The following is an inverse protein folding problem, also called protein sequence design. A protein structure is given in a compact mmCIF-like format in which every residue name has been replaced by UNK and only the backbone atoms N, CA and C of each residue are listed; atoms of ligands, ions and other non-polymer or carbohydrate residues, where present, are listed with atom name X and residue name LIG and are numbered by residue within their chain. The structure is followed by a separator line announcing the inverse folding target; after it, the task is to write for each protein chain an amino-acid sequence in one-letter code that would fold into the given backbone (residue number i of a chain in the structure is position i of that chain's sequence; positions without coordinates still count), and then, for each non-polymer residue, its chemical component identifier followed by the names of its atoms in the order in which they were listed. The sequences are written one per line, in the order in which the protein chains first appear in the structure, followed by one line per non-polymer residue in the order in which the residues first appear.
data_IF_204477594840
#
_entry.id   IF_204477594840
#
_cell.length_a   1.000
_cell.length_b   1.000
_cell.length_c   1.000
_cell.angle_alpha   90.00
_cell.angle_beta   90.00
_cell.angle_gamma   90.00
#
_symmetry.space_group_name_H-M   'P 1'
#
loop_
_entity.id
_entity.type
_entity.pdbx_description
1 polymer ?
#
# COMPACT_ATOMS: atom_id res chain seq x y z
N UNK A 1 -15.23 -45.71 30.05
CA UNK A 1 -14.98 -44.85 30.40
C UNK A 1 -15.48 -43.10 29.27
N UNK A 2 -17.00 -43.74 28.68
CA UNK A 2 -17.12 -42.59 27.39
C UNK A 2 -17.62 -41.08 28.13
N UNK A 3 -18.46 -40.92 29.12
CA UNK A 3 -18.67 -39.93 30.14
C UNK A 3 -17.51 -38.83 30.66
N UNK A 4 -16.65 -39.44 31.01
CA UNK A 4 -15.53 -38.50 31.25
C UNK A 4 -14.59 -38.01 29.70
N UNK A 5 -14.93 -38.85 28.52
CA UNK A 5 -14.44 -37.45 27.46
C UNK A 5 -15.17 -36.87 27.19
N UNK A 6 -16.86 -36.78 27.52
CA UNK A 6 -17.51 -35.80 26.88
C UNK A 6 -17.58 -34.61 27.84
N UNK A 7 -17.33 -34.69 29.01
CA UNK A 7 -17.19 -33.80 30.27
C UNK A 7 -15.80 -32.94 29.95
N UNK A 8 -14.88 -33.94 28.85
CA UNK A 8 -13.29 -33.20 28.60
C UNK A 8 -13.70 -32.03 27.65
N UNK A 9 -14.11 -32.82 26.59
CA UNK A 9 -14.46 -32.08 25.53
C UNK A 9 -15.06 -30.90 25.68
N UNK A 10 -16.57 -30.98 26.33
CA UNK A 10 -17.56 -29.93 26.68
C UNK A 10 -16.46 -28.97 27.85
N UNK A 11 -15.50 -29.19 28.37
CA UNK A 11 -14.83 -28.29 29.53
C UNK A 11 -13.90 -27.68 28.24
N UNK A 12 -13.15 -28.07 27.11
CA UNK A 12 -12.02 -27.89 26.46
C UNK A 12 -12.62 -26.40 26.02
N UNK A 13 -13.89 -26.77 25.47
CA UNK A 13 -15.15 -26.42 24.35
C UNK A 13 -15.47 -24.94 25.05
N UNK A 14 -15.73 -25.19 26.30
CA UNK A 14 -16.09 -23.03 27.41
C UNK A 14 -15.13 -22.69 27.97
N UNK A 15 -14.03 -23.44 27.43
CA UNK A 15 -12.41 -22.44 27.78
C UNK A 15 -12.16 -22.20 26.22
N UNK A 16 -12.32 -22.51 25.01
CA UNK A 16 -12.27 -22.03 24.10
C UNK A 16 -12.97 -20.07 23.75
N UNK A 17 -14.81 -20.76 23.74
CA UNK A 17 -15.18 -20.04 23.91
C UNK A 17 -15.01 -18.80 24.83
N UNK A 18 -14.28 -18.93 25.82
CA UNK A 18 -13.83 -18.06 27.07
C UNK A 18 -12.85 -17.03 26.45
N UNK A 19 -12.03 -18.20 25.92
CA UNK A 19 -10.98 -17.61 25.17
C UNK A 19 -10.96 -16.19 23.97
N UNK A 20 -11.77 -17.22 23.23
CA UNK A 20 -12.34 -16.17 21.80
C UNK A 20 -13.38 -14.79 22.46
N UNK A 21 -14.03 -14.86 23.57
CA UNK A 21 -15.05 -13.83 23.80
C UNK A 21 -13.70 -13.16 24.94
N UNK A 22 -12.95 -13.21 25.02
CA UNK A 22 -11.96 -12.55 25.85
C UNK A 22 -10.95 -11.62 24.93
N UNK A 23 -10.65 -11.66 23.75
CA UNK A 23 -10.09 -11.54 22.72
C UNK A 23 -10.97 -10.58 22.02
N UNK A 24 -12.23 -11.33 21.48
CA UNK A 24 -13.23 -9.86 21.27
C UNK A 24 -13.43 -8.66 21.69
N UNK A 25 -13.57 -9.47 23.58
CA UNK A 25 -13.63 -7.71 24.69
C UNK A 25 -12.38 -6.95 24.18
N UNK A 26 -10.99 -7.94 24.24
CA UNK A 26 -9.83 -6.92 24.07
C UNK A 26 -9.25 -5.59 22.99
N UNK A 27 -10.69 -6.01 21.82
CA UNK A 27 -10.72 -5.37 20.92
C UNK A 27 -11.36 -3.65 21.06
N UNK A 28 -12.21 -4.29 21.62
CA UNK A 28 -13.36 -2.96 22.54
C UNK A 28 -12.55 -1.97 24.01
N UNK A 29 -11.61 -3.02 24.29
CA UNK A 29 -11.32 -1.82 25.36
C UNK A 29 -10.58 -1.03 25.15
N UNK A 30 -10.66 0.05 25.82
CA UNK A 30 -10.42 1.98 25.54
C UNK A 30 -9.45 1.79 27.23
N UNK A 31 -8.33 2.32 27.24
CA UNK A 31 -7.86 2.34 28.36
C UNK A 31 -7.75 4.35 28.45
N UNK A 32 -8.02 4.59 29.44
CA UNK A 32 -7.88 5.94 30.50
C UNK A 32 -6.28 6.61 30.78
N UNK A 33 -6.22 7.84 30.95
CA UNK A 33 -4.99 8.10 31.73
C UNK A 33 -4.75 7.93 32.84
N UNK A 34 -6.38 7.74 33.20
CA UNK A 34 -6.33 7.64 34.87
C UNK A 34 -6.10 6.16 35.79
N UNK A 35 -5.82 5.45 33.80
CA UNK A 35 -5.94 3.46 34.46
C UNK A 35 -7.27 3.09 34.49
N UNK A 36 -8.40 3.50 34.31
CA UNK A 36 -9.63 2.82 33.64
C UNK A 36 -9.64 2.57 32.91
N UNK A 37 -10.56 1.49 32.26
CA UNK A 37 -10.61 0.34 31.62
C UNK A 37 -12.29 0.04 31.10
N UNK A 38 -12.61 1.13 29.66
CA UNK A 38 -13.59 1.44 29.40
C UNK A 38 -13.51 0.12 28.36
N UNK A 39 -15.13 -0.38 28.34
CA UNK A 39 -15.28 -1.19 27.34
C UNK A 39 -16.56 -0.29 25.75
N UNK A 40 -16.15 -0.08 24.75
CA UNK A 40 -16.90 0.51 23.70
C UNK A 40 -17.40 -0.29 23.03
N UNK A 41 -18.63 -0.68 23.73
CA UNK A 41 -19.13 -1.97 22.43
C UNK A 41 -20.55 -1.12 21.28
N UNK A 42 -19.90 -1.76 20.75
CA UNK A 42 -20.98 -1.13 19.54
C UNK A 42 -22.21 -1.39 19.31
N UNK A 43 -23.02 -1.77 20.12
CA UNK A 43 -24.32 -1.69 20.09
C UNK A 43 -25.24 -0.95 21.23
N UNK A 44 -24.36 -0.20 22.31
CA UNK A 44 -24.36 -0.10 23.50
C UNK A 44 -24.60 1.38 23.15
N UNK A 45 -25.29 2.34 23.03
CA UNK A 45 -25.88 3.56 22.83
C UNK A 45 -25.57 3.97 24.37
N UNK A 46 -24.37 4.63 24.25
CA UNK A 46 -24.21 5.84 25.81
C UNK A 46 -25.13 7.12 25.79
N UNK A 47 -26.00 6.60 26.63
CA UNK A 47 -26.85 8.46 26.95
C UNK A 47 -25.99 9.06 27.57
N UNK A 48 -25.58 10.16 27.14
CA UNK A 48 -24.91 11.55 28.10
C UNK A 48 -25.75 11.39 28.80
N UNK A 49 -24.95 12.02 29.94
CA UNK A 49 -25.49 12.06 31.24
C UNK A 49 -25.53 13.51 31.27
N UNK A 50 -27.36 13.84 31.41
CA UNK A 50 -27.63 15.23 31.19
C UNK A 50 -27.13 15.81 32.99
N UNK A 51 -26.48 16.99 32.52
CA UNK A 51 -26.09 17.76 33.56
C UNK A 51 -27.00 18.19 34.51
N UNK A 52 -26.77 18.19 36.17
CA UNK A 52 -28.09 19.13 36.50
C UNK A 52 -28.33 20.59 36.23
N UNK A 53 -29.58 21.12 35.99
CA UNK A 53 -30.26 22.90 35.98
C UNK A 53 -29.89 23.18 36.83
N UNK A 54 -29.07 24.03 36.82
CA UNK A 54 -28.74 25.30 37.41
C UNK A 54 -29.98 26.50 37.88
N UNK A 55 -30.21 26.85 38.61
CA UNK A 55 -31.51 27.89 38.91
C UNK A 55 -31.14 29.21 38.13
N UNK A 56 -32.07 29.68 37.72
CA UNK A 56 -31.97 30.88 37.26
C UNK A 56 -31.53 31.96 38.43
N UNK A 57 -30.94 32.89 38.25
CA UNK A 57 -30.76 34.25 38.45
C UNK A 57 -29.72 34.65 39.12
N UNK A 58 -28.42 35.14 37.93
CA UNK A 58 -27.80 36.21 38.61
C UNK A 58 -27.20 37.06 37.41
N UNK A 59 -27.69 38.21 37.32
CA UNK A 59 -26.48 39.30 36.51
C UNK A 59 -25.49 38.86 36.01
N UNK A 60 -25.44 39.78 34.49
CA UNK A 60 -24.18 39.49 33.77
C UNK A 60 -23.02 40.93 33.67
N UNK A 61 -22.35 40.30 34.14
CA UNK A 61 -21.21 41.15 33.86
C UNK A 61 -20.16 41.07 32.83
N UNK A 62 -19.87 42.20 32.35
CA UNK A 62 -19.52 42.24 30.88
C UNK A 62 -18.03 41.27 30.89
N UNK A 63 -17.70 40.58 29.66
CA UNK A 63 -16.40 39.78 29.86
C UNK A 63 -15.52 41.07 29.61
N UNK A 64 -14.39 41.00 29.80
CA UNK A 64 -12.89 41.13 29.51
C UNK A 64 -12.98 40.50 27.48
N UNK A 65 -12.16 41.08 27.17
CA UNK A 65 -11.44 40.03 25.71
C UNK A 65 -10.60 39.57 26.09
N UNK A 66 -10.67 38.36 26.24
CA UNK A 66 -9.48 37.20 25.50
C UNK A 66 -8.62 37.78 25.09
N UNK A 67 -7.17 38.49 25.52
CA UNK A 67 -6.32 38.92 24.37
C UNK A 67 -5.29 37.91 24.92
N UNK A 68 -5.55 36.74 24.52
CA UNK A 68 -4.10 35.39 24.36
C UNK A 68 -4.35 35.35 23.41
N UNK A 69 -3.05 35.50 22.64
CA UNK A 69 -3.18 35.36 21.10
C UNK A 69 -2.94 33.81 21.02
N UNK A 70 -3.54 33.75 19.63
CA UNK A 70 -4.12 32.35 19.35
C UNK A 70 -2.54 32.12 18.80
N UNK A 71 -1.29 31.43 19.20
CA UNK A 71 -0.17 30.94 18.46
C UNK A 71 -0.73 30.29 16.87
N UNK A 72 -0.96 30.32 16.21
CA UNK A 72 -0.51 29.43 15.22
C UNK A 72 0.46 29.35 15.06
N UNK A 73 0.62 27.81 15.48
CA UNK A 73 2.30 27.54 15.47
C UNK A 73 2.42 26.90 13.63
N UNK A 74 1.92 27.99 12.91
CA UNK A 74 2.80 27.24 11.38
C UNK A 74 4.03 26.32 11.56
N UNK A 75 3.10 24.63 11.66
CA UNK A 75 4.10 23.58 11.25
C UNK A 75 4.70 23.91 9.88
N UNK A 76 6.52 24.64 9.36
CA UNK A 76 6.95 24.81 8.32
C UNK A 76 6.61 23.99 7.10
N UNK A 77 5.74 24.57 6.39
CA UNK A 77 5.80 23.70 4.83
C UNK A 77 6.85 23.13 4.24
N UNK A 78 6.98 21.66 3.92
CA UNK A 78 7.65 21.24 3.76
C UNK A 78 8.34 21.78 2.56
N UNK A 79 9.78 22.06 1.93
CA UNK A 79 10.38 23.07 0.81
C UNK A 79 9.22 22.30 -0.19
N UNK A 80 9.04 23.35 -0.63
CA UNK A 80 8.67 23.10 -2.17
C UNK A 80 9.70 22.73 -3.09
N UNK A 81 9.27 21.52 -3.42
CA UNK A 81 10.23 20.54 -4.64
C UNK A 81 10.45 20.82 -6.26
N UNK A 82 11.61 21.62 -6.58
CA UNK A 82 10.87 21.95 -7.53
C UNK A 82 10.27 21.17 -8.56
N UNK A 83 9.72 21.48 -10.00
CA UNK A 83 9.31 21.12 -10.98
C UNK A 83 9.77 20.39 -11.90
N UNK A 84 10.70 19.12 -11.92
CA UNK A 84 11.43 18.48 -12.55
C UNK A 84 11.60 18.62 -14.41
N UNK A 85 11.99 19.45 -14.59
CA UNK A 85 11.82 19.27 -16.36
C UNK A 85 12.74 18.09 -16.61
N UNK A 86 13.68 17.46 -16.25
CA UNK A 86 14.65 16.60 -16.85
C UNK A 86 15.08 16.26 -15.06
N UNK A 87 15.09 14.48 -15.58
CA UNK A 87 15.61 13.83 -14.37
C UNK A 87 16.72 12.80 -13.99
N UNK A 88 17.64 13.56 -13.35
CA UNK A 88 19.04 12.92 -13.16
C UNK A 88 18.53 11.75 -12.24
N UNK A 89 18.41 10.43 -12.18
CA UNK A 89 17.97 9.69 -10.89
C UNK A 89 19.14 8.64 -10.89
N UNK A 90 18.73 8.29 -9.61
CA UNK A 90 19.54 6.90 -9.27
C UNK A 90 18.53 5.54 -8.57
N UNK A 91 18.47 4.86 -8.66
CA UNK A 91 18.12 3.64 -7.86
C UNK A 91 18.67 3.46 -6.28
N UNK A 92 18.18 3.65 -5.30
CA UNK A 92 19.60 3.60 -4.41
C UNK A 92 19.03 1.58 -3.69
N UNK A 93 20.03 0.91 -3.43
CA UNK A 93 19.96 -0.38 -2.93
C UNK A 93 18.95 -0.44 -1.76
N UNK A 94 18.27 -1.48 -1.52
CA UNK A 94 17.07 -1.93 -0.86
C UNK A 94 17.85 -2.17 0.80
N UNK A 95 19.10 -1.88 0.60
CA UNK A 95 19.64 -1.95 1.82
C UNK A 95 19.57 -0.22 2.53
N UNK A 96 19.96 0.87 1.87
CA UNK A 96 19.79 2.07 2.22
C UNK A 96 18.54 1.83 3.40
N UNK A 97 17.11 1.24 3.46
CA UNK A 97 15.86 0.77 4.09
C UNK A 97 16.50 0.56 5.13
N UNK A 98 17.67 0.06 5.45
CA UNK A 98 17.84 -0.79 6.55
C UNK A 98 18.71 -0.05 7.66
N UNK A 99 19.71 1.09 6.89
CA UNK A 99 20.33 2.01 7.92
C UNK A 99 20.06 2.37 8.48
N UNK A 100 19.78 4.24 8.40
CA UNK A 100 20.00 4.97 8.67
C UNK A 100 19.81 6.31 8.01
N UNK A 101 18.98 7.53 8.45
CA UNK A 101 18.84 8.66 7.60
C UNK A 101 20.16 9.01 7.01
N UNK A 102 21.13 9.53 7.95
CA UNK A 102 22.16 10.25 7.30
C UNK A 102 23.02 9.40 6.49
N UNK A 103 23.12 7.94 6.74
CA UNK A 103 23.54 6.95 5.51
C UNK A 103 22.62 7.10 4.28
N UNK A 104 21.31 7.00 4.58
CA UNK A 104 20.36 6.93 3.31
C UNK A 104 20.63 8.94 2.33
N UNK A 105 20.60 9.48 3.00
CA UNK A 105 20.95 11.21 2.21
C UNK A 105 22.59 11.10 1.68
N UNK A 106 23.49 10.64 2.57
CA UNK A 106 24.87 10.45 1.55
C UNK A 106 25.12 9.40 0.93
N UNK A 107 23.75 8.55 0.99
CA UNK A 107 24.13 7.76 -0.62
C UNK A 107 23.11 8.38 -1.57
N UNK A 108 22.75 9.28 -1.70
CA UNK A 108 22.46 10.31 -3.27
C UNK A 108 23.61 10.29 -3.55
N UNK A 109 23.77 9.88 -4.86
CA UNK A 109 24.53 10.25 -5.79
C UNK A 109 25.07 11.93 -6.35
N UNK A 110 26.23 12.04 -6.34
CA UNK A 110 26.71 13.17 -6.51
C UNK A 110 26.17 14.26 -7.94
N UNK A 111 25.18 15.42 -8.25
CA UNK A 111 24.50 15.60 -9.49
C UNK A 111 23.24 14.81 -9.75
N UNK A 112 22.97 14.28 -8.79
CA UNK A 112 21.53 13.22 -9.12
C UNK A 112 20.49 14.07 -8.25
N UNK A 113 19.30 14.46 -9.04
CA UNK A 113 18.00 15.66 -8.87
C UNK A 113 16.91 14.11 -8.18
N UNK A 114 16.80 13.67 -8.58
CA UNK A 114 16.14 12.27 -8.30
C UNK A 114 16.73 10.74 -7.64
N UNK A 115 15.62 10.37 -6.57
CA UNK A 115 16.36 9.42 -6.27
C UNK A 115 14.90 8.32 -6.23
N UNK A 116 15.04 6.78 -6.61
CA UNK A 116 14.12 5.98 -6.73
C UNK A 116 14.61 4.68 -5.57
N UNK A 117 13.32 4.15 -4.59
CA UNK A 117 13.33 3.34 -3.00
C UNK A 117 12.46 2.36 -3.91
N UNK A 118 12.75 0.77 -3.83
CA UNK A 118 12.03 -0.18 -4.19
C UNK A 118 11.47 -0.32 -2.63
N UNK A 119 10.24 -0.08 -2.91
CA UNK A 119 9.26 -0.43 -1.28
C UNK A 119 8.39 -1.43 -1.87
N UNK A 120 8.11 -2.26 -2.62
CA UNK A 120 7.33 -3.12 -2.63
C UNK A 120 7.97 -4.17 -3.62
N UNK A 121 8.55 -5.41 -3.15
CA UNK A 121 9.41 -6.21 -4.63
C UNK A 121 8.87 -7.30 -4.81
N UNK A 122 8.71 -7.85 -6.24
CA UNK A 122 8.65 -8.77 -6.95
C UNK A 122 8.19 -9.94 -5.77
N UNK A 123 8.35 -10.69 -4.50
CA UNK A 123 7.67 -11.45 -3.58
C UNK A 123 6.67 -10.56 -2.92
N UNK A 124 6.40 -9.69 -3.17
CA UNK A 124 5.32 -9.05 -2.51
C UNK A 124 5.63 -8.93 -1.28
N UNK A 125 7.05 -8.44 -0.78
CA UNK A 125 7.87 -7.88 0.64
C UNK A 125 7.67 -6.44 0.54
N UNK A 126 6.87 -5.57 1.56
CA UNK A 126 6.41 -4.55 1.77
C UNK A 126 7.81 -3.98 2.56
N UNK A 127 8.91 -3.23 1.94
CA UNK A 127 10.59 -2.92 2.66
C UNK A 127 10.38 -2.01 3.67
N UNK A 128 9.01 -1.50 4.26
CA UNK A 128 8.85 -0.22 5.24
C UNK A 128 7.89 -1.01 6.01
N UNK A 129 8.01 -0.36 7.12
CA UNK A 129 7.25 -0.61 8.71
C UNK A 129 5.55 0.32 8.24
N UNK A 130 4.93 -1.02 7.06
CA UNK A 130 3.14 -0.97 6.97
C UNK A 130 2.27 -1.23 7.79
N UNK A 131 1.04 -0.31 8.01
CA UNK A 131 -0.05 -0.47 8.63
C UNK A 131 -0.79 -1.51 8.53
N UNK A 132 -0.98 -1.20 6.88
CA UNK A 132 -1.64 -2.61 5.94
C UNK A 132 -1.81 -3.58 6.68
N UNK A 133 -3.02 -4.06 7.53
CA UNK A 133 -3.67 -5.36 8.17
C UNK A 133 -3.30 -6.27 6.98
N UNK A 134 -3.64 -6.13 5.96
CA UNK A 134 -4.06 -7.04 4.90
C UNK A 134 -2.49 -7.70 4.18
N UNK A 135 -1.44 -6.56 4.46
CA UNK A 135 -0.06 -7.15 4.27
C UNK A 135 0.45 -7.52 5.84
N UNK A 136 0.02 -7.49 6.89
CA UNK A 136 0.22 -7.44 7.82
C UNK A 136 -0.38 -9.39 8.13
N UNK A 137 -1.31 -9.63 8.20
CA UNK A 137 -2.01 -10.93 7.91
C UNK A 137 -1.07 -11.80 6.76
N UNK A 138 -0.51 -11.71 5.90
CA UNK A 138 0.24 -12.75 4.90
C UNK A 138 1.62 -12.37 5.41
N UNK A 139 2.16 -11.75 6.15
CA UNK A 139 3.38 -11.71 6.50
C UNK A 139 4.37 -11.18 5.01
N UNK A 140 4.08 -9.78 4.81
CA UNK A 140 4.59 -9.01 3.79
C UNK A 140 5.31 -7.67 4.09
N UNK A 141 4.65 -7.47 5.63
CA UNK A 141 6.05 -6.29 6.19
C UNK A 141 7.22 -6.94 6.42
N UNK A 142 7.94 -6.64 5.92
CA UNK A 142 9.68 -6.83 6.12
C UNK A 142 10.62 -5.58 6.63
N UNK A 143 9.91 -4.25 6.30
CA UNK A 143 10.51 -3.06 6.85
C UNK A 143 10.56 -2.66 8.25
N UNK A 144 10.96 -1.93 9.01
CA UNK A 144 11.22 -1.59 10.25
C UNK A 144 10.65 -0.41 10.75
N UNK A 145 10.71 0.32 11.24
CA UNK A 145 10.42 1.54 11.88
C UNK A 145 11.25 2.32 11.98
N UNK A 146 12.39 1.97 11.51
CA UNK A 146 13.96 2.31 10.59
C UNK A 146 13.65 2.60 9.07
N UNK A 147 13.19 2.00 8.35
CA UNK A 147 12.96 2.19 7.27
C UNK A 147 12.18 3.26 7.34
N UNK A 148 10.80 3.36 7.80
CA UNK A 148 9.67 4.19 7.82
C UNK A 148 10.88 5.53 8.07
N UNK A 149 11.97 5.76 9.01
CA UNK A 149 12.44 7.20 9.46
C UNK A 149 13.91 7.58 8.15
N UNK A 150 14.39 6.34 7.30
CA UNK A 150 14.73 6.72 6.19
C UNK A 150 13.98 7.42 5.26
N UNK A 151 12.57 6.65 4.95
CA UNK A 151 11.94 7.74 4.00
C UNK A 151 11.52 8.78 4.05
N UNK A 152 11.02 8.81 5.24
CA UNK A 152 11.04 10.38 5.80
C UNK A 152 12.10 11.40 5.36
N UNK A 153 13.46 10.86 6.19
CA UNK A 153 14.26 11.90 5.98
C UNK A 153 14.64 12.29 4.30
N UNK A 154 14.47 11.07 3.20
CA UNK A 154 14.48 11.13 1.95
C UNK A 154 13.77 12.19 1.60
N UNK A 155 12.24 12.05 1.90
CA UNK A 155 10.72 12.86 1.56
C UNK A 155 11.08 14.23 1.94
N UNK A 156 11.61 14.33 3.09
CA UNK A 156 11.91 15.62 3.92
C UNK A 156 13.18 16.36 3.34
N UNK A 157 13.88 16.42 2.12
CA UNK A 157 14.91 16.41 1.41
C UNK A 157 14.79 16.93 0.29
N UNK A 158 15.42 18.02 -0.31
CA UNK A 158 15.51 18.12 -1.85
C UNK A 158 15.07 17.75 -2.58
N UNK A 159 15.81 16.49 -2.51
CA UNK A 159 15.76 15.21 -3.84
C UNK A 159 14.66 15.04 -3.91
N UNK A 160 14.56 14.85 -5.38
CA UNK A 160 13.11 14.10 -5.42
C UNK A 160 12.70 12.77 -5.59
N UNK A 161 11.60 12.31 -5.11
CA UNK A 161 11.66 11.12 -4.00
C UNK A 161 10.91 9.86 -4.88
N UNK A 162 10.99 8.59 -5.58
CA UNK A 162 10.42 7.90 -6.04
C UNK A 162 10.08 6.39 -5.47
N UNK A 163 8.79 6.03 -4.99
CA UNK A 163 8.76 5.00 -4.44
C UNK A 163 8.22 3.96 -5.59
N UNK A 164 9.13 2.76 -5.93
CA UNK A 164 9.18 1.69 -6.78
C UNK A 164 8.09 0.87 -6.35
N UNK A 165 6.91 0.43 -6.51
CA UNK A 165 6.28 -0.44 -6.39
C UNK A 165 6.11 -1.71 -7.55
N UNK A 166 6.09 -2.75 -7.25
CA UNK A 166 6.13 -4.08 -7.93
C UNK A 166 4.97 -4.33 -7.80
N UNK A 167 3.64 -3.77 -9.11
CA UNK A 167 2.50 -4.24 -8.58
C UNK A 167 1.58 -5.40 -8.65
N UNK A 168 2.11 -6.14 -9.93
CA UNK A 168 1.16 -7.26 -10.12
C UNK A 168 1.94 -8.92 -9.81
N UNK A 169 3.17 -8.46 -9.69
CA UNK A 169 3.62 -9.84 -9.59
C UNK A 169 3.98 -9.63 -7.78
N UNK A 170 3.29 -10.56 -6.69
CA UNK A 170 3.33 -11.09 -5.63
C UNK A 170 3.28 -11.69 -5.07
N UNK A 171 3.81 -12.82 -4.62
CA UNK A 171 3.86 -13.97 -4.19
C UNK A 171 3.06 -14.57 -3.47
N UNK A 172 3.10 -13.31 -2.21
CA UNK A 172 2.21 -13.51 -0.99
C UNK A 172 1.01 -13.42 -1.13
N UNK A 173 0.69 -12.22 -1.28
CA UNK A 173 -0.51 -12.00 -1.08
C UNK A 173 -1.30 -12.76 -2.06
N UNK A 174 -0.78 -12.85 -3.69
CA UNK A 174 -1.74 -13.62 -4.28
C UNK A 174 -1.58 -15.01 -3.63
N UNK A 175 -0.99 -15.96 -3.66
CA UNK A 175 -0.99 -17.36 -2.57
C UNK A 175 -1.78 -17.04 -1.64
N UNK A 176 -2.02 -16.04 -0.70
CA UNK A 176 -2.82 -16.37 0.42
C UNK A 176 -4.41 -16.00 0.00
N UNK A 177 -4.66 -15.42 -1.22
CA UNK A 177 -6.25 -15.10 -1.38
C UNK A 177 -6.01 -15.42 -2.86
N UNK A 178 -5.58 -16.97 -3.10
CA UNK A 178 -5.60 -17.31 -4.48
C UNK A 178 -6.56 -17.06 -5.42
N UNK A 179 -8.23 -17.29 -4.71
CA UNK A 179 -9.38 -17.15 -5.31
C UNK A 179 -10.11 -15.77 -5.55
N UNK A 180 -9.99 -14.47 -4.52
CA UNK A 180 -9.97 -13.28 -4.43
C UNK A 180 -9.14 -12.22 -5.04
N UNK A 181 -8.03 -12.75 -4.87
CA UNK A 181 -6.63 -11.93 -5.95
C UNK A 181 -5.89 -12.71 -6.96
N UNK A 182 -5.44 -14.11 -6.65
CA UNK A 182 -4.52 -14.49 -7.51
C UNK A 182 -5.18 -14.64 -9.08
N UNK A 183 -4.08 -15.18 -9.88
CA UNK A 183 -4.02 -16.08 -11.22
C UNK A 183 -4.19 -17.26 -10.89
N UNK A 184 -5.31 -18.33 -11.23
CA UNK A 184 -5.81 -19.15 -11.15
C UNK A 184 -5.14 -20.07 -12.09
N UNK A 185 -5.48 -21.31 -12.17
CA UNK A 185 -4.31 -22.60 -13.39
C UNK A 185 -6.30 -23.08 -13.78
N UNK A 186 -5.80 -23.38 -15.01
CA UNK A 186 -6.97 -23.62 -15.90
C UNK A 186 -7.20 -25.38 -15.37
N UNK A 187 -5.85 -26.39 -15.29
CA UNK A 187 -6.18 -27.72 -15.04
C UNK A 187 -6.19 -28.23 -13.85
N UNK A 188 -6.23 -26.50 -12.70
CA UNK A 188 -6.31 -27.21 -11.22
C UNK A 188 -7.38 -25.77 -10.51
N UNK A 189 -8.45 -25.99 -10.64
CA UNK A 189 -9.49 -25.21 -10.52
C UNK A 189 -9.44 -25.05 -8.92
N UNK A 190 -9.11 -23.32 -9.06
CA UNK A 190 -8.64 -22.87 -7.44
C UNK A 190 -7.33 -22.68 -7.02
N UNK A 191 -6.86 -23.61 -7.45
CA UNK A 191 -4.99 -23.58 -7.32
C UNK A 191 -4.44 -22.44 -8.15
N UNK A 192 -3.85 -21.28 -7.52
CA UNK A 192 -2.97 -20.07 -8.10
C UNK A 192 -1.71 -20.61 -9.38
N UNK A 193 -1.85 -19.86 -10.40
CA UNK A 193 -0.79 -20.26 -11.53
C UNK A 193 0.21 -19.55 -10.90
N UNK A 194 1.44 -20.38 -11.47
CA UNK A 194 2.95 -19.78 -11.52
C UNK A 194 3.46 -20.11 -12.98
N UNK A 195 4.62 -18.84 -12.64
CA UNK A 195 5.73 -18.82 -13.27
C UNK A 195 6.38 -19.91 -13.33
N UNK A 196 7.90 -19.59 -14.31
CA UNK A 196 8.96 -20.90 -14.01
C UNK A 196 9.73 -20.24 -13.32
N UNK A 197 9.76 -19.44 -12.45
CA UNK A 197 10.71 -19.20 -11.07
C UNK A 197 9.95 -19.43 -9.92
N UNK A 198 8.50 -19.95 -9.93
CA UNK A 198 7.72 -20.51 -9.03
C UNK A 198 7.26 -19.46 -8.02
N UNK A 199 7.32 -18.22 -8.70
CA UNK A 199 5.97 -17.11 -8.39
C UNK A 199 4.54 -17.18 -8.86
N UNK A 200 4.37 -16.25 -8.16
CA UNK A 200 2.56 -16.19 -8.55
C UNK A 200 2.39 -14.67 -8.53
N UNK A 201 1.50 -13.85 -8.75
CA UNK A 201 0.86 -13.17 -9.67
C UNK A 201 -0.77 -12.51 -9.26
N UNK A 202 -1.14 -11.42 -8.68
CA UNK A 202 -2.23 -10.50 -8.34
C UNK A 202 -2.82 -11.09 -9.89
N UNK A 203 -4.04 -10.99 -10.00
CA UNK A 203 -5.12 -10.87 -11.27
C UNK A 203 -5.76 -9.70 -11.35
N UNK A 204 -5.26 -8.55 -12.14
CA UNK A 204 -6.13 -7.19 -11.88
C UNK A 204 -7.43 -7.12 -12.25
N UNK A 205 -8.05 -8.24 -12.87
CA UNK A 205 -9.79 -7.77 -13.04
C UNK A 205 -10.33 -8.27 -12.03
N UNK A 206 -9.54 -9.26 -10.82
CA UNK A 206 -10.27 -9.30 -9.39
C UNK A 206 -10.02 -7.78 -8.28
N UNK A 207 -11.21 -7.08 -8.24
CA UNK A 207 -11.05 -6.15 -7.13
C UNK A 207 -10.55 -6.01 -6.02
N UNK A 208 -10.10 -7.74 -5.22
CA UNK A 208 -9.45 -7.79 -4.12
C UNK A 208 -7.87 -7.36 -4.09
N UNK A 209 -7.38 -7.75 -5.98
CA UNK A 209 -6.05 -7.82 -6.23
C UNK A 209 -5.78 -6.33 -5.92
N UNK A 210 -6.79 -5.12 -6.87
CA UNK A 210 -6.50 -4.25 -7.24
C UNK A 210 -6.58 -3.25 -5.86
N UNK A 211 -7.35 -3.14 -4.87
CA UNK A 211 -7.73 -2.91 -3.76
C UNK A 211 -6.39 -2.62 -2.77
N UNK A 212 -5.42 -4.16 -2.69
CA UNK A 212 -4.60 -4.37 -2.67
C UNK A 212 -3.64 -3.28 -3.01
N UNK A 213 -3.16 -3.20 -3.55
CA UNK A 213 -2.11 -2.77 -4.99
C UNK A 213 -2.87 -1.34 -4.80
N UNK A 214 -3.77 -0.89 -4.25
CA UNK A 214 -4.16 0.52 -4.33
C UNK A 214 -3.67 1.36 -2.58
N UNK A 215 -3.92 0.04 -1.99
CA UNK A 215 -4.27 0.52 -0.32
C UNK A 215 -2.44 0.62 -0.29
N UNK A 216 -1.63 -0.07 -0.56
CA UNK A 216 0.19 0.29 -0.85
C UNK A 216 0.61 1.38 -1.54
N UNK A 217 -0.28 2.01 -2.38
CA UNK A 217 -0.07 3.19 -3.59
C UNK A 217 -0.44 4.19 -2.42
N UNK A 218 -1.50 4.15 -1.55
CA UNK A 218 -2.06 5.38 -1.00
C UNK A 218 -1.07 5.66 0.22
N UNK A 219 -0.69 4.77 0.99
CA UNK A 219 0.59 4.42 2.31
C UNK A 219 1.96 4.98 1.78
N UNK A 220 2.28 4.43 0.39
CA UNK A 220 3.63 5.22 -0.01
C UNK A 220 3.69 6.59 -0.62
N UNK A 221 2.00 7.06 -0.67
CA UNK A 221 1.96 8.33 -1.16
C UNK A 221 1.97 9.27 0.48
N UNK A 222 1.12 9.07 1.66
CA UNK A 222 1.17 9.16 3.14
C UNK A 222 2.97 9.43 3.41
N UNK A 223 2.95 8.27 2.93
CA UNK A 223 5.10 8.30 3.74
C UNK A 223 5.81 9.52 2.66
N UNK A 224 5.07 10.84 2.07
CA UNK A 224 5.31 11.65 1.28
C UNK A 224 6.64 11.55 -0.04
N UNK A 225 6.33 10.82 -0.37
CA UNK A 225 6.88 9.98 -2.08
C UNK A 225 6.61 11.26 -2.86
N UNK A 226 7.12 11.54 -3.93
CA UNK A 226 6.62 13.04 -4.80
C UNK A 226 6.52 12.34 -5.80
N UNK A 227 6.75 10.75 -6.34
CA UNK A 227 6.34 10.06 -7.56
C UNK A 227 6.09 8.36 -6.95
N UNK A 228 5.11 7.63 -7.43
CA UNK A 228 4.91 5.98 -7.11
C UNK A 228 5.46 5.45 -9.05
N UNK A 229 6.17 5.25 -9.16
CA UNK A 229 6.46 3.75 -10.50
C UNK A 229 6.35 2.31 -10.09
N UNK A 230 5.49 2.07 -10.92
CA UNK A 230 4.78 0.63 -10.66
C UNK A 230 5.22 -0.03 -11.56
N UNK A 231 6.51 -1.19 -11.40
CA UNK A 231 6.59 -1.80 -12.20
C UNK A 231 6.02 -3.23 -12.14
N UNK A 232 6.14 -4.21 -13.02
CA UNK A 232 5.64 -5.03 -13.54
C UNK A 232 4.18 -5.05 -13.47
N UNK A 233 3.46 -3.99 -14.13
CA UNK A 233 2.42 -3.89 -14.33
C UNK A 233 1.48 -4.33 -15.33
N UNK A 234 1.33 -5.43 -15.24
CA UNK A 234 0.67 -6.42 -16.53
C UNK A 234 0.45 -8.11 -15.53
N UNK A 235 0.24 -8.95 -17.07
CA UNK A 235 -0.20 -9.97 -16.45
C UNK A 235 1.14 -10.77 -16.84
N UNK A 236 1.32 -12.21 -16.34
CA UNK A 236 2.56 -12.73 -16.70
C UNK A 236 2.65 -13.40 -18.45
N UNK A 237 3.83 -13.21 -18.77
CA UNK A 237 4.56 -13.27 -20.08
C UNK A 237 5.26 -14.07 -20.18
N UNK A 238 5.60 -15.03 -18.99
CA UNK A 238 6.59 -16.00 -19.53
C UNK A 238 6.18 -17.74 -18.90
N UNK A 239 6.31 -18.61 -19.00
CA UNK A 239 5.69 -19.84 -18.24
C UNK A 239 4.63 -20.36 -19.58
N UNK A 240 3.73 -21.29 -18.54
CA UNK A 240 2.71 -22.48 -19.22
C UNK A 240 1.32 -21.40 -19.47
N UNK A 241 1.67 -20.33 -20.59
CA UNK A 241 0.54 -19.08 -20.30
C UNK A 241 -0.69 -19.61 -20.65
N UNK A 242 -0.71 -20.82 -21.78
CA UNK A 242 -1.99 -21.50 -21.71
C UNK A 242 -3.00 -22.05 -20.53
N UNK A 243 -2.27 -22.33 -19.50
CA UNK A 243 -2.67 -23.29 -18.11
C UNK A 243 -3.05 -22.40 -17.25
N UNK A 244 -3.69 -20.44 -17.80
CA UNK A 244 -3.97 -19.73 -17.01
C UNK A 244 -5.56 -20.19 -17.43
N UNK A 245 -6.39 -19.94 -15.50
CA UNK A 245 -7.64 -19.91 -16.31
C UNK A 245 -8.30 -18.71 -16.29
N UNK A 246 -8.73 -18.13 -17.20
CA UNK A 246 -9.03 -17.07 -17.94
C UNK A 246 -10.70 -16.95 -17.93
N UNK A 247 -11.26 -18.24 -17.28
CA UNK A 247 -12.88 -18.16 -17.64
C UNK A 247 -13.81 -17.37 -16.91
N UNK A 248 -13.45 -16.87 -16.14
CA UNK A 248 -13.95 -15.70 -14.83
C UNK A 248 -13.64 -14.09 -15.41
N UNK A 249 -12.66 -13.96 -16.20
CA UNK A 249 -12.04 -12.67 -16.68
C UNK A 249 -13.45 -12.38 -17.58
N UNK A 250 -14.06 -11.02 -17.32
CA UNK A 250 -14.91 -10.62 -17.70
C UNK A 250 -14.42 -9.06 -18.67
N UNK A 251 -13.40 -8.59 -18.50
CA UNK A 251 -12.78 -7.37 -18.89
C UNK A 251 -11.46 -7.96 -20.17
N UNK A 252 -11.49 -7.47 -20.88
CA UNK A 252 -9.99 -7.68 -21.64
C UNK A 252 -8.66 -7.16 -20.46
N UNK A 253 -7.59 -8.05 -20.92
CA UNK A 253 -6.54 -7.49 -20.16
C UNK A 253 -6.17 -6.30 -19.94
N UNK A 254 -6.26 -5.67 -20.92
CA UNK A 254 -5.96 -4.14 -21.20
C UNK A 254 -6.90 -3.09 -20.67
N UNK A 255 -7.94 -3.47 -20.54
CA UNK A 255 -9.55 -2.80 -20.10
C UNK A 255 -9.08 -3.15 -18.29
N UNK A 256 -8.74 -4.76 -17.75
CA UNK A 256 -8.55 -4.38 -16.69
C UNK A 256 -7.39 -3.70 -15.84
N UNK A 257 -6.36 -3.48 -16.55
CA UNK A 257 -5.20 -3.09 -16.10
C UNK A 257 -5.45 -1.23 -15.97
N UNK A 258 -6.49 -0.58 -16.96
CA UNK A 258 -6.76 0.79 -17.19
C UNK A 258 -7.61 0.70 -15.74
N UNK A 259 -8.36 0.05 -15.69
CA UNK A 259 -9.39 -0.18 -14.08
C UNK A 259 -8.32 0.22 -13.29
N UNK A 260 -7.23 -1.04 -13.38
CA UNK A 260 -6.35 -0.78 -11.98
C UNK A 260 -5.68 1.02 -12.06
N UNK A 261 -4.73 1.24 -12.95
CA UNK A 261 -4.38 2.49 -13.06
C UNK A 261 -5.24 3.75 -12.39
N UNK A 262 -6.99 4.10 -12.92
CA UNK A 262 -7.92 4.64 -12.71
C UNK A 262 -8.29 4.34 -11.16
N UNK A 263 -8.16 3.52 -10.69
CA UNK A 263 -8.42 3.34 -9.17
C UNK A 263 -7.20 4.09 -8.35
N UNK A 264 -6.03 3.50 -8.55
CA UNK A 264 -4.80 4.13 -8.33
C UNK A 264 -4.54 5.90 -8.49
N UNK A 265 -5.08 6.03 -9.28
CA UNK A 265 -4.98 7.74 -9.48
C UNK A 265 -6.06 8.04 -8.58
N UNK A 266 -7.55 7.41 -8.50
CA UNK A 266 -8.41 7.98 -7.32
C UNK A 266 -8.05 7.82 -5.97
N UNK A 267 -7.50 6.72 -5.55
CA UNK A 267 -6.71 6.31 -4.18
C UNK A 267 -5.90 6.91 -3.83
N UNK A 268 -5.35 7.88 -4.47
CA UNK A 268 -3.62 8.87 -4.39
C UNK A 268 -4.72 10.21 -4.75
N UNK A 269 -5.10 10.70 -5.76
CA UNK A 269 -5.67 12.02 -5.61
C UNK A 269 -5.03 13.01 -4.53
N UNK A 270 -5.57 12.81 -3.54
CA UNK A 270 -5.95 13.42 -2.15
C UNK A 270 -4.06 14.35 -1.83
N UNK A 271 -3.61 13.35 -2.22
CA UNK A 271 -1.91 13.48 -2.34
C UNK A 271 -1.04 14.22 -2.80
N UNK A 272 -1.45 14.47 -3.89
CA UNK A 272 -1.06 15.08 -5.41
C UNK A 272 0.16 14.24 -5.85
N UNK A 273 0.53 12.96 -5.35
CA UNK A 273 1.38 11.93 -6.22
C UNK A 273 1.27 12.15 -7.48
N UNK A 274 2.65 12.15 -7.86
CA UNK A 274 2.80 11.56 -9.53
C UNK A 274 2.68 10.12 -9.65
N UNK A 275 1.90 9.45 -10.64
CA UNK A 275 1.80 8.32 -10.60
C UNK A 275 2.63 7.70 -12.51
N UNK A 276 3.57 6.77 -11.87
CA UNK A 276 4.02 6.63 -13.27
C UNK A 276 4.03 5.00 -13.55
N UNK A 277 4.69 4.48 -14.81
CA UNK A 277 4.63 3.09 -14.81
C UNK A 277 5.96 2.72 -15.51
N UNK A 278 6.59 1.48 -15.38
CA UNK A 278 8.35 1.31 -16.20
C UNK A 278 7.30 0.14 -17.33
N UNK A 279 7.99 0.25 -18.64
CA UNK A 279 7.80 -0.42 -19.61
C UNK A 279 8.87 -1.01 -20.11
N UNK A 280 9.73 -2.13 -20.89
CA UNK A 280 10.50 -2.37 -21.47
C UNK A 280 10.33 -1.48 -22.70
N UNK A 281 11.35 -1.73 -23.51
CA UNK A 281 11.62 -1.13 -24.62
C UNK A 281 11.08 -1.35 -25.89
N UNK A 282 10.85 -2.83 -26.09
CA UNK A 282 10.43 -3.98 -26.89
C UNK A 282 9.02 -3.01 -26.84
N UNK A 283 7.94 -3.48 -25.83
CA UNK A 283 6.72 -3.02 -25.10
C UNK A 283 6.48 -1.81 -26.32
N UNK A 284 6.95 -0.40 -25.83
CA UNK A 284 7.25 0.46 -26.17
C UNK A 284 7.27 0.92 -27.48
N UNK A 285 8.25 0.27 -28.38
CA UNK A 285 8.20 0.34 -29.80
C UNK A 285 7.10 -0.68 -30.67
N UNK A 286 6.71 -1.72 -29.64
CA UNK A 286 5.52 -2.31 -30.24
C UNK A 286 3.92 -1.55 -30.37
N UNK A 287 4.17 -0.44 -29.29
CA UNK A 287 3.08 0.10 -28.90
C UNK A 287 2.52 -0.53 -27.76
N UNK A 288 2.73 -1.48 -27.59
CA UNK A 288 2.07 -2.81 -26.13
C UNK A 288 2.81 -3.63 -26.29
N UNK A 289 1.96 -4.84 -25.28
CA UNK A 289 2.57 -6.29 -25.20
C UNK A 289 1.15 -6.66 -24.64
N UNK A 290 0.67 -7.53 -25.95
CA UNK A 290 -0.84 -7.86 -25.70
C UNK A 290 -0.91 -9.30 -24.68
N UNK A 291 0.20 -9.92 -24.70
CA UNK A 291 0.27 -11.08 -23.56
C UNK A 291 0.17 -10.50 -22.29
N UNK A 292 1.10 -9.24 -21.71
CA UNK A 292 1.16 -8.51 -20.54
C UNK A 292 -0.66 -7.82 -20.38
N UNK A 293 -0.95 -7.21 -21.39
CA UNK A 293 -2.54 -6.61 -21.64
C UNK A 293 -2.13 -5.35 -21.24
N UNK A 294 -0.81 -5.18 -21.84
CA UNK A 294 -0.24 -2.99 -22.18
C UNK A 294 -0.65 -3.05 -23.41
N UNK A 295 -1.39 -1.88 -23.23
CA UNK A 295 -1.31 -0.63 -24.55
C UNK A 295 -1.04 0.05 -23.95
N UNK A 296 -0.08 0.86 -24.57
CA UNK A 296 1.02 2.21 -24.49
C UNK A 296 0.10 3.20 -24.68
N UNK A 297 -1.11 3.47 -25.27
CA UNK A 297 -1.70 4.48 -25.97
C UNK A 297 -2.53 5.06 -24.47
N UNK A 298 -3.37 3.54 -24.03
CA UNK A 298 -4.41 3.89 -23.08
C UNK A 298 -3.26 4.34 -21.42
N UNK A 299 -1.92 3.19 -21.17
CA UNK A 299 -1.03 3.51 -19.96
C UNK A 299 -0.45 5.26 -20.16
N UNK A 300 -0.16 5.91 -21.20
CA UNK A 300 0.14 6.77 -21.52
C UNK A 300 -0.61 7.97 -21.27
N UNK A 301 -2.15 7.79 -21.20
CA UNK A 301 -3.21 8.47 -20.55
C UNK A 301 -3.59 8.40 -18.93
N UNK A 302 -3.41 7.49 -18.47
CA UNK A 302 -3.46 7.20 -17.20
C UNK A 302 -2.35 7.16 -16.35
N UNK A 303 -1.10 7.30 -16.78
CA UNK A 303 -0.26 7.51 -15.67
C UNK A 303 0.70 8.91 -16.50
N UNK A 304 1.20 9.75 -15.60
CA UNK A 304 1.72 10.98 -16.11
C UNK A 304 3.35 10.96 -16.35
N UNK A 305 3.77 9.84 -16.40
CA UNK A 305 5.48 9.36 -17.06
C UNK A 305 5.60 7.87 -17.15
N UNK A 306 5.82 7.60 -18.54
CA UNK A 306 5.86 6.07 -18.77
C UNK A 306 7.77 6.29 -18.83
N UNK A 307 8.44 5.47 -17.72
CA UNK A 307 9.45 5.10 -17.71
C UNK A 307 9.73 3.77 -18.59
N UNK A 308 10.99 3.72 -19.80
CA UNK A 308 11.62 2.73 -20.51
C UNK A 308 12.65 2.26 -20.13
N UNK A 309 12.75 1.03 -19.71
CA UNK A 309 13.58 -0.05 -19.34
C UNK A 309 14.25 -0.32 -20.84
N UNK A 310 15.02 0.10 -21.16
CA UNK A 310 16.02 -0.05 -21.97
C UNK A 310 17.87 -0.42 -21.84
N UNK A 311 18.77 -0.79 -22.87
CA UNK A 311 20.14 -0.96 -23.21
C UNK A 311 20.90 0.50 -23.57
N UNK A 312 21.96 0.53 -23.44
CA UNK A 312 22.89 1.70 -24.43
C UNK A 312 22.54 0.71 -25.96
N UNK A 313 22.24 -0.77 -26.33
CA UNK A 313 22.35 -1.00 -27.59
C UNK A 313 20.65 -0.67 -28.20
N UNK A 314 19.82 -0.56 -27.22
CA UNK A 314 18.05 -0.20 -27.95
C UNK A 314 17.92 1.38 -27.80
N UNK A 315 18.60 1.71 -26.97
CA UNK A 315 18.36 3.46 -27.05
C UNK A 315 18.21 4.18 -28.67
N UNK A 316 18.98 3.85 -29.47
CA UNK A 316 18.82 4.67 -30.64
C UNK A 316 17.34 4.50 -31.74
N UNK A 317 16.79 3.09 -31.03
CA UNK A 317 15.13 3.06 -31.60
C UNK A 317 14.46 3.52 -31.18
N UNK A 318 14.55 4.25 -30.00
CA UNK A 318 13.58 4.96 -29.19
C UNK A 318 13.27 5.91 -28.91
#
# INVERSE_FOLDING_TARGET
GGAGRIVLIVLLCLILLAAVGFLVLQRYAVYGSDGSIRFDLPWKQTEEPSGPSAPDGASRTPDAPDDSPDVIIDEPEPPAKPELTELHGAELSESVLRGNADAALAAVPEGANAVALRVKNARGELLYDSALQEAIDVNAVKGSSGANAVIAALTGSEVYTIARINATHDSLYSFAHMADAGVLQLNYAGYIWYDPDSTFYLAPEKSAARQYIVSVARECAELGFDELLFDEFGYPTRGRLNNIDESARTLSKSAALAQLAEELRSGTEAYGVRLSVQLDAATVLAGGNETAGQDLAALAVAFDRIYVETTAEQLPAL
#
